data_IF_224398966968
#
_entry.id   IF_224398966968
#
_cell.length_a   1.000
_cell.length_b   1.000
_cell.length_c   1.000
_cell.angle_alpha   90.00
_cell.angle_beta   90.00
_cell.angle_gamma   90.00
#
_symmetry.space_group_name_H-M   'P 1'
#
loop_
_entity.id
_entity.type
_entity.pdbx_description
1 polymer ?
#
# COMPACT_ATOMS: atom_id res chain seq x y z
N UNK A 1 25.51 -1.07 -14.92
CA UNK A 1 24.41 -1.10 -16.01
C UNK A 1 23.75 0.20 -15.81
N UNK A 2 24.05 1.61 -15.79
CA UNK A 2 23.86 2.73 -15.29
C UNK A 2 22.91 3.42 -16.03
N UNK A 3 21.62 3.11 -15.85
CA UNK A 3 19.86 3.76 -16.33
C UNK A 3 20.68 5.10 -16.23
N UNK A 4 20.95 5.77 -17.27
CA UNK A 4 20.89 7.37 -17.48
C UNK A 4 19.93 7.92 -16.65
N UNK A 5 20.02 9.04 -16.17
CA UNK A 5 18.69 9.85 -15.49
C UNK A 5 17.45 10.28 -16.74
N UNK A 6 18.02 10.13 -17.76
CA UNK A 6 17.47 10.43 -19.38
C UNK A 6 16.70 9.51 -19.34
N UNK A 7 16.96 8.10 -19.62
CA UNK A 7 15.81 7.08 -19.25
C UNK A 7 14.82 7.29 -18.47
N UNK A 8 14.94 7.40 -17.02
CA UNK A 8 14.25 7.53 -16.08
C UNK A 8 13.11 8.59 -16.16
N UNK A 9 13.50 9.58 -17.07
CA UNK A 9 12.61 11.20 -17.14
C UNK A 9 11.19 10.47 -18.72
N UNK A 10 12.42 9.79 -19.37
CA UNK A 10 11.38 9.31 -20.39
C UNK A 10 10.85 8.33 -19.97
N UNK A 11 10.73 6.94 -19.38
CA UNK A 11 9.99 6.66 -18.41
C UNK A 11 8.63 7.35 -17.55
N UNK A 12 8.90 8.34 -16.65
CA UNK A 12 8.31 8.75 -15.71
C UNK A 12 7.14 9.85 -16.91
N UNK A 13 7.36 9.49 -17.82
CA UNK A 13 6.51 10.91 -18.92
C UNK A 13 5.73 9.78 -19.16
N UNK A 14 5.72 8.33 -20.21
CA UNK A 14 5.30 7.26 -19.95
C UNK A 14 3.68 6.64 -19.41
N UNK A 15 4.32 6.58 -17.85
CA UNK A 15 3.45 6.31 -16.63
C UNK A 15 2.66 7.76 -16.61
N UNK A 16 3.07 8.90 -16.42
CA UNK A 16 1.99 10.01 -16.93
C UNK A 16 0.85 10.29 -17.91
N UNK A 17 1.46 9.88 -19.11
CA UNK A 17 0.37 9.35 -20.59
C UNK A 17 -0.33 8.49 -20.16
N UNK A 18 -0.17 7.44 -19.28
CA UNK A 18 -0.78 5.81 -19.42
C UNK A 18 -2.14 6.52 -18.34
N UNK A 19 -1.43 7.33 -16.64
CA UNK A 19 -2.26 7.66 -15.95
C UNK A 19 -3.53 8.71 -16.35
N UNK A 20 -3.29 9.72 -17.15
CA UNK A 20 -4.23 10.42 -17.81
C UNK A 20 -5.27 9.59 -19.00
N UNK A 21 -5.24 8.57 -18.83
CA UNK A 21 -5.99 7.68 -20.12
C UNK A 21 -6.67 6.61 -18.91
N UNK A 22 -6.18 6.00 -17.92
CA UNK A 22 -7.22 6.03 -17.08
C UNK A 22 -8.88 6.07 -16.89
N UNK A 23 -9.37 5.37 -16.64
CA UNK A 23 -10.58 5.69 -15.67
C UNK A 23 -10.81 4.91 -14.60
N UNK A 24 -9.99 3.68 -14.22
CA UNK A 24 -9.79 3.06 -13.19
C UNK A 24 -8.79 3.41 -11.91
N UNK A 25 -9.34 4.14 -10.75
CA UNK A 25 -8.57 4.97 -9.47
C UNK A 25 -7.56 3.96 -9.15
N UNK A 26 -7.57 2.19 -8.97
CA UNK A 26 -6.58 1.78 -9.19
C UNK A 26 -5.32 2.03 -9.41
N UNK A 27 -5.58 1.49 -10.71
CA UNK A 27 -4.80 1.51 -11.89
C UNK A 27 -3.99 3.13 -12.19
N UNK A 28 -5.05 3.80 -11.79
CA UNK A 28 -4.25 5.43 -11.43
C UNK A 28 -3.29 5.88 -10.23
N UNK A 29 -3.70 4.99 -9.31
CA UNK A 29 -2.57 4.78 -7.98
C UNK A 29 -1.58 4.08 -8.64
N UNK A 30 -1.33 3.11 -9.15
CA UNK A 30 -0.46 1.81 -9.58
C UNK A 30 0.69 3.25 -10.11
N UNK A 31 -0.03 3.93 -11.31
CA UNK A 31 0.75 4.67 -12.05
C UNK A 31 1.30 5.76 -11.53
N UNK A 32 0.46 6.24 -10.53
CA UNK A 32 0.64 8.00 -9.74
C UNK A 32 1.77 6.57 -8.68
N UNK A 33 2.19 5.61 -8.36
CA UNK A 33 3.20 4.79 -7.36
C UNK A 33 4.78 4.93 -7.85
N UNK A 34 4.32 4.54 -9.44
CA UNK A 34 5.80 4.03 -10.58
C UNK A 34 6.00 5.20 -10.58
N UNK A 35 5.55 6.25 -10.95
CA UNK A 35 6.33 7.76 -10.84
C UNK A 35 7.15 8.32 -9.64
N UNK A 36 6.24 7.67 -8.23
CA UNK A 36 6.92 7.90 -7.33
C UNK A 36 8.62 7.48 -6.91
N UNK A 37 8.91 5.82 -7.32
CA UNK A 37 9.23 4.94 -7.45
C UNK A 37 10.75 5.67 -8.36
N UNK A 38 10.34 6.18 -9.40
CA UNK A 38 11.50 6.54 -10.35
C UNK A 38 11.77 8.08 -10.10
N UNK A 39 11.28 9.05 -9.07
CA UNK A 39 11.48 10.12 -8.35
C UNK A 39 12.48 9.72 -7.43
N UNK A 40 12.42 9.03 -6.85
CA UNK A 40 12.98 8.38 -5.65
C UNK A 40 14.38 7.64 -6.30
N UNK A 41 14.40 6.74 -7.45
CA UNK A 41 15.66 6.32 -8.29
C UNK A 41 16.95 7.80 -8.54
N UNK A 42 16.05 8.56 -9.02
CA UNK A 42 16.86 10.03 -9.27
C UNK A 42 17.32 10.59 -8.44
N UNK A 43 16.50 10.68 -7.19
CA UNK A 43 16.80 11.33 -5.54
C UNK A 43 18.28 10.84 -5.08
N UNK A 44 17.75 9.48 -5.02
CA UNK A 44 18.88 8.81 -4.18
C UNK A 44 19.55 8.34 -4.92
N UNK A 45 20.22 8.61 -6.39
CA UNK A 45 21.40 8.66 -7.01
C UNK A 45 21.95 7.00 -6.97
N UNK A 46 21.61 6.04 -7.92
CA UNK A 46 21.55 4.74 -7.77
C UNK A 46 22.48 3.90 -6.85
N UNK A 47 22.40 4.23 -5.33
CA UNK A 47 22.05 3.42 -4.13
C UNK A 47 20.89 3.32 -3.58
N UNK A 48 20.37 1.70 -3.78
CA UNK A 48 19.31 0.81 -2.59
C UNK A 48 18.15 0.84 -3.75
N UNK A 49 18.25 0.07 -4.30
CA UNK A 49 17.01 -0.68 -5.17
C UNK A 49 16.47 -1.77 -3.77
N UNK A 50 16.32 -1.22 -3.04
CA UNK A 50 15.96 -2.28 -1.59
C UNK A 50 15.18 -1.65 -0.56
N UNK A 51 14.05 -0.95 -0.89
CA UNK A 51 12.84 -0.79 -0.41
C UNK A 51 11.47 -0.96 -0.89
N UNK A 52 11.80 -2.44 -1.33
CA UNK A 52 10.44 -2.76 -1.27
C UNK A 52 9.91 -2.54 -0.23
N UNK A 53 9.01 -1.70 0.26
CA UNK A 53 8.30 -1.56 1.41
C UNK A 53 7.15 -2.74 0.95
N UNK A 54 6.68 -4.09 0.67
CA UNK A 54 5.87 -4.68 0.71
C UNK A 54 5.17 -4.18 2.05
N UNK A 55 4.08 -3.43 1.95
CA UNK A 55 2.95 -3.03 2.95
C UNK A 55 2.51 -4.75 3.01
N UNK A 56 2.99 -5.08 4.32
CA UNK A 56 2.80 -6.50 5.16
C UNK A 56 1.47 -5.83 5.22
N UNK A 57 0.26 -6.12 4.30
CA UNK A 57 -1.08 -6.56 4.72
C UNK A 57 -1.21 -7.88 5.63
N UNK A 58 -0.97 -7.80 6.88
CA UNK A 58 -1.49 -8.31 8.19
C UNK A 58 -3.10 -9.02 7.68
N UNK A 59 -3.18 -9.92 7.61
CA UNK A 59 -4.50 -10.63 7.53
C UNK A 59 -4.83 -10.84 8.93
N UNK A 60 -5.82 -9.66 9.53
CA UNK A 60 -6.40 -9.77 11.14
C UNK A 60 -7.11 -11.34 11.00
N UNK A 61 -6.52 -12.13 11.79
CA UNK A 61 -7.08 -13.13 11.37
C UNK A 61 -8.44 -13.34 12.77
N UNK A 62 -9.19 -12.99 12.30
CA UNK A 62 -10.58 -12.93 13.27
C UNK A 62 -11.14 -14.46 13.54
N UNK A 63 -10.17 -14.75 14.65
CA UNK A 63 -10.74 -16.24 15.34
C UNK A 63 -11.91 -16.33 16.09
N UNK A 64 -13.02 -16.52 14.60
CA UNK A 64 -14.09 -17.14 15.39
C UNK A 64 -14.15 -18.38 15.36
N UNK A 65 -13.80 -19.06 16.70
CA UNK A 65 -14.19 -20.27 17.55
C UNK A 65 -15.25 -20.41 18.50
N UNK A 66 -16.48 -20.62 17.92
CA UNK A 66 -17.70 -21.29 18.63
C UNK A 66 -17.70 -22.23 19.83
N UNK A 67 -18.52 -22.36 20.63
CA UNK A 67 -18.18 -23.68 21.70
C UNK A 67 -17.61 -23.79 22.90
N UNK A 68 -17.95 -23.93 24.34
CA UNK A 68 -18.66 -24.31 25.06
C UNK A 68 -18.90 -24.07 25.93
N UNK A 69 -20.51 -23.44 26.81
CA UNK A 69 -20.30 -22.88 28.07
C UNK A 69 -19.72 -22.96 29.64
N UNK A 70 -19.76 -21.97 29.93
CA UNK A 70 -20.28 -21.38 31.48
C UNK A 70 -20.88 -20.57 31.86
N UNK A 71 -22.26 -20.57 31.96
CA UNK A 71 -22.98 -19.24 31.74
C UNK A 71 -22.44 -18.69 33.57
N UNK A 72 -21.27 -18.14 33.72
CA UNK A 72 -21.06 -17.41 34.65
C UNK A 72 -21.17 -15.91 34.73
N UNK A 73 -22.80 -15.87 35.85
CA UNK A 73 -23.64 -14.85 35.76
C UNK A 73 -22.61 -13.32 36.35
N UNK A 74 -22.80 -12.64 35.98
CA UNK A 74 -22.09 -10.92 36.32
C UNK A 74 -20.84 -10.87 36.03
N UNK A 75 -20.95 -9.75 34.60
CA UNK A 75 -19.77 -8.76 34.16
C UNK A 75 -19.99 -8.34 32.78
N UNK A 76 -21.28 -7.57 32.11
CA UNK A 76 -21.42 -6.82 30.81
C UNK A 76 -21.99 -6.22 31.27
N UNK A 77 -21.75 -4.95 31.79
CA UNK A 77 -22.28 -3.68 32.18
C UNK A 77 -22.37 -3.25 30.30
N UNK A 78 -23.18 -2.08 30.11
CA UNK A 78 -23.03 -1.00 29.06
C UNK A 78 -22.20 -1.30 28.20
N UNK A 79 -21.37 -1.65 27.21
CA UNK A 79 -20.05 -0.96 26.96
C UNK A 79 -20.51 0.44 26.21
N UNK A 80 -19.68 1.33 27.00
CA UNK A 80 -18.89 2.90 26.22
C UNK A 80 -19.14 3.48 25.63
N UNK A 81 -19.69 3.13 24.75
CA UNK A 81 -20.40 3.61 23.37
C UNK A 81 -21.73 4.38 22.78
N UNK A 82 -21.58 5.26 23.64
CA UNK A 82 -22.78 6.43 23.63
C UNK A 82 -22.10 7.66 23.62
N UNK A 83 -21.32 8.05 22.48
CA UNK A 83 -21.10 9.34 21.55
C UNK A 83 -20.97 9.26 20.13
#
# INVERSE_FOLDING_TARGET
>A
MDVSVTTILTKMSEQLQKARSIQNEQQLREHVAAIRVLCDLILEGELQAAHVAASSFEPLVLETKTERMDIGDDANGPSLLDF
#
